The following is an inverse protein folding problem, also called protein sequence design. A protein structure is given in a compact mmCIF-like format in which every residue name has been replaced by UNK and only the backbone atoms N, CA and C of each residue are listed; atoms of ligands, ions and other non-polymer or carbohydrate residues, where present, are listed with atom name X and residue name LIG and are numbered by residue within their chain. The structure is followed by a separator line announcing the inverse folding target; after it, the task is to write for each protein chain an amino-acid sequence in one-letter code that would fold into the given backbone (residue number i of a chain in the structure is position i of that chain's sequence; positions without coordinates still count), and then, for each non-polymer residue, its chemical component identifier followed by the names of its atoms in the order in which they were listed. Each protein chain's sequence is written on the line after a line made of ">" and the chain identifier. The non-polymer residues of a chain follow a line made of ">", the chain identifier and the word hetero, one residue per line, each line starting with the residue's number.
data_IF_556645988174
#
_entry.id   IF_556645988174
#
_cell.length_a   1.000
_cell.length_b   1.000
_cell.length_c   1.000
_cell.angle_alpha   90.00
_cell.angle_beta   90.00
_cell.angle_gamma   90.00
#
_symmetry.space_group_name_H-M   'P 1'
#
loop_
_entity.id
_entity.type
_entity.pdbx_description
1 polymer ?
#
# COMPACT_ATOMS: atom_id res chain seq x y z
N UNK A 1 -17.82 -8.69 10.20
CA UNK A 1 -15.99 -9.09 10.21
C UNK A 1 -15.32 -7.98 9.23
N UNK A 2 -14.57 -7.48 10.13
CA UNK A 2 -13.26 -6.41 9.76
C UNK A 2 -12.09 -7.19 9.98
N UNK A 3 -11.97 -8.16 8.30
CA UNK A 3 -10.59 -8.83 8.00
C UNK A 3 -9.71 -7.73 8.15
N UNK A 4 -8.78 -7.51 9.35
CA UNK A 4 -8.14 -6.36 9.50
C UNK A 4 -6.54 -7.36 8.93
N UNK A 5 -6.18 -7.08 7.55
CA UNK A 5 -5.06 -8.49 7.30
C UNK A 5 -4.53 -7.19 7.73
N UNK A 6 -3.33 -7.13 8.35
CA UNK A 6 -2.74 -6.51 8.99
C UNK A 6 -1.26 -6.27 8.33
N UNK A 7 -1.32 -4.68 7.55
CA UNK A 7 -0.60 -4.46 6.65
C UNK A 7 1.01 -4.10 7.35
N UNK A 8 1.68 -4.72 6.71
CA UNK A 8 3.01 -5.07 7.68
C UNK A 8 4.48 -5.20 6.67
N UNK A 9 5.55 -5.07 7.18
CA UNK A 9 7.03 -4.68 6.12
C UNK A 9 7.10 -6.37 5.32
N UNK A 10 7.08 -6.43 4.00
CA UNK A 10 7.42 -7.86 3.29
C UNK A 10 5.83 -7.95 2.69
N UNK A 11 5.00 -7.33 3.15
CA UNK A 11 3.28 -7.82 2.68
C UNK A 11 3.32 -7.51 1.13
N UNK A 12 3.22 -7.89 -0.01
CA UNK A 12 2.54 -7.78 -0.94
C UNK A 12 1.37 -7.12 -1.01
N UNK A 13 0.67 -5.53 -1.84
CA UNK A 13 0.15 -5.22 -1.71
C UNK A 13 -0.39 -4.85 -2.84
N UNK A 14 -1.90 -4.39 -3.25
CA UNK A 14 -2.45 -3.15 -4.39
C UNK A 14 -3.14 -2.17 -4.04
N UNK A 15 -3.14 -0.68 -4.14
CA UNK A 15 -3.29 0.59 -4.00
C UNK A 15 -4.93 0.34 -4.63
N UNK A 16 -5.10 0.85 -3.77
CA UNK A 16 -7.31 0.66 -4.07
C UNK A 16 -7.13 2.00 -5.14
N UNK A 17 -8.24 1.89 -5.57
CA UNK A 17 -8.63 2.90 -6.28
C UNK A 17 -9.90 4.34 -5.37
N UNK A 18 -10.03 3.43 -4.18
CA UNK A 18 -10.41 4.28 -3.40
C UNK A 18 -9.31 5.07 -2.54
N UNK A 19 -9.00 6.44 -2.48
CA UNK A 19 -7.80 6.90 -1.98
C UNK A 19 -8.32 8.24 -0.97
N UNK A 20 -8.04 8.25 0.10
CA UNK A 20 -8.27 9.41 1.25
C UNK A 20 -7.72 10.16 1.21
N UNK A 21 -7.76 11.89 1.08
CA UNK A 21 -7.34 13.16 0.41
C UNK A 21 -6.15 13.68 1.37
N UNK A 22 -5.61 12.75 2.52
CA UNK A 22 -4.71 12.41 3.25
C UNK A 22 -3.51 12.94 3.16
N UNK A 23 -3.05 12.37 2.19
CA UNK A 23 -1.51 12.46 1.46
C UNK A 23 -1.43 12.51 0.32
N UNK A 24 -2.70 13.59 -0.34
CA UNK A 24 -2.71 14.42 -1.48
C UNK A 24 -3.70 13.16 -2.14
N UNK A 25 -3.84 14.10 -3.64
CA UNK A 25 -4.69 12.93 -4.29
C UNK A 25 -4.66 11.79 -4.56
N UNK A 26 -5.84 11.09 -5.69
CA UNK A 26 -5.76 9.88 -5.61
C UNK A 26 -4.23 9.23 -6.26
N UNK A 27 -3.08 8.31 -5.97
CA UNK A 27 -2.02 8.07 -6.58
C UNK A 27 -2.18 6.66 -7.15
N UNK A 28 -1.54 6.00 -8.15
CA UNK A 28 -1.46 4.84 -8.49
C UNK A 28 -2.19 3.83 -8.19
N UNK A 29 -3.69 4.19 -8.25
CA UNK A 29 -4.69 3.21 -8.32
C UNK A 29 -4.60 1.83 -9.15
N UNK A 30 -4.76 0.73 -8.48
CA UNK A 30 -4.64 -0.73 -9.34
C UNK A 30 -2.77 -1.32 -9.59
N UNK A 31 -2.15 -0.53 -8.96
CA UNK A 31 -0.64 -0.86 -9.08
C UNK A 31 -0.17 -1.79 -7.75
N UNK A 32 0.41 -2.71 -8.14
CA UNK A 32 0.79 -3.60 -6.95
C UNK A 32 2.49 -3.42 -6.40
N UNK A 33 3.00 -3.33 -5.18
CA UNK A 33 4.14 -3.37 -4.63
C UNK A 33 4.33 -4.33 -3.07
N UNK A 34 5.28 -4.10 -2.84
CA UNK A 34 6.15 -4.66 -1.34
C UNK A 34 6.03 -3.95 -0.22
N UNK A 35 5.28 -4.05 1.08
CA UNK A 35 5.86 -2.39 1.53
C UNK A 35 7.13 -2.65 2.66
N UNK A 36 8.05 -2.03 2.58
CA UNK A 36 9.18 -2.11 2.79
C UNK A 36 9.44 -1.37 4.43
N UNK A 37 9.10 -0.64 4.80
CA UNK A 37 8.89 0.41 5.47
C UNK A 37 8.03 0.90 6.20
N UNK A 38 7.36 1.02 7.54
CA UNK A 38 6.34 1.79 8.26
C UNK A 38 6.99 3.31 8.39
N UNK A 39 6.54 4.16 8.47
CA UNK A 39 6.49 5.51 8.84
C UNK A 39 5.67 5.90 10.37
N UNK A 40 6.80 6.01 11.14
CA UNK A 40 6.39 6.48 12.60
C UNK A 40 5.43 7.06 12.68
N UNK A 41 4.90 8.15 12.08
CA UNK A 41 4.05 9.00 12.01
C UNK A 41 2.49 8.53 11.78
N UNK A 42 2.43 7.42 11.36
CA UNK A 42 1.02 7.01 10.72
C UNK A 42 0.33 6.05 11.83
N UNK A 43 1.29 5.72 13.15
CA UNK A 43 0.99 4.77 14.57
C UNK A 43 -0.20 5.05 14.33
N UNK A 44 -0.71 6.51 14.71
CA UNK A 44 -1.96 6.53 15.34
C UNK A 44 -3.14 6.62 14.31
N UNK A 45 -3.06 6.61 13.15
CA UNK A 45 -4.10 6.74 11.99
C UNK A 45 -4.05 5.00 11.29
N UNK A 46 -4.18 3.80 11.77
CA UNK A 46 -3.85 2.97 11.60
C UNK A 46 -2.85 2.41 10.46
N UNK A 47 -1.63 3.47 10.46
CA UNK A 47 -0.73 3.03 9.55
C UNK A 47 -0.39 3.91 8.36
N UNK A 48 0.91 4.13 8.14
CA UNK A 48 1.76 4.72 7.33
C UNK A 48 2.81 3.87 6.57
N UNK A 49 2.84 3.59 5.61
CA UNK A 49 3.55 2.36 4.76
C UNK A 49 3.97 3.19 3.83
N UNK A 50 5.49 2.97 3.16
CA UNK A 50 5.84 3.30 2.26
C UNK A 50 6.14 1.83 1.72
N UNK A 51 5.83 1.84 -0.16
CA UNK A 51 5.59 0.55 -0.74
C UNK A 51 6.25 0.92 -1.55
N UNK A 52 7.03 0.12 -2.22
CA UNK A 52 7.95 0.11 -3.93
C UNK A 52 6.98 -0.72 -4.48
N UNK A 53 6.73 0.29 -5.24
CA UNK A 53 5.89 -0.17 -6.43
C UNK A 53 6.45 -0.81 -7.65
N UNK A 54 5.97 -1.83 -7.95
CA UNK A 54 6.42 -2.70 -8.96
C UNK A 54 6.26 -1.94 -10.47
N UNK A 55 7.42 -2.22 -11.49
CA UNK A 55 7.84 -1.79 -12.82
C UNK A 55 6.21 -2.08 -13.22
N UNK A 56 5.82 -0.90 -14.38
CA UNK A 56 4.64 -1.38 -15.05
C UNK A 56 5.21 -1.18 -16.49
N UNK A 57 4.47 -1.39 -17.59
CA UNK A 57 4.92 -0.71 -19.12
C UNK A 57 5.11 0.05 -19.28
N UNK A 58 4.32 1.25 -18.46
CA UNK A 58 4.16 2.73 -18.57
C UNK A 58 4.60 3.63 -17.82
N UNK A 59 5.35 2.80 -16.35
CA UNK A 59 6.09 3.31 -15.18
C UNK A 59 6.90 2.88 -14.87
N UNK A 60 8.19 3.58 -14.63
CA UNK A 60 9.20 2.82 -13.36
C UNK A 60 9.06 2.49 -12.08
N UNK A 61 9.52 1.60 -11.64
CA UNK A 61 9.47 1.16 -10.04
C UNK A 61 9.62 2.50 -9.46
N UNK A 62 8.83 2.73 -8.20
CA UNK A 62 8.94 4.03 -6.91
C UNK A 62 8.58 3.34 -5.86
N UNK A 63 9.28 4.12 -4.97
CA UNK A 63 8.73 3.97 -3.58
C UNK A 63 8.03 5.26 -3.14
N UNK A 64 6.59 5.07 -2.64
CA UNK A 64 5.46 5.74 -2.30
C UNK A 64 4.69 5.53 -1.04
N UNK A 65 4.66 6.81 -0.34
CA UNK A 65 3.66 6.42 1.14
C UNK A 65 2.11 6.06 1.06
N UNK A 66 1.70 5.70 1.50
CA UNK A 66 0.46 5.00 2.03
C UNK A 66 -0.17 5.20 2.99
N UNK A 67 -1.41 5.96 3.23
CA UNK A 67 -2.04 4.89 4.50
C UNK A 67 -2.72 3.45 4.37
N UNK A 68 -2.77 2.64 5.30
CA UNK A 68 -3.13 1.53 4.97
C UNK A 68 -4.52 1.29 4.61
N UNK A 69 -5.59 1.91 4.71
CA UNK A 69 -7.03 2.25 4.34
C UNK A 69 -6.81 2.17 2.74
N UNK A 70 -5.57 2.71 2.04
CA UNK A 70 -5.39 2.79 0.54
C UNK A 70 -4.66 1.32 0.29
N UNK A 71 -4.77 0.82 0.72
CA UNK A 71 -3.40 -0.55 0.64
C UNK A 71 -4.54 -2.33 0.63
N UNK A 72 -5.00 -2.79 -0.37
CA UNK A 72 -5.15 -4.07 -0.38
C UNK A 72 -3.69 -5.44 -0.25
N UNK A 73 -4.05 -6.21 0.66
CA UNK A 73 -2.96 -7.45 0.55
C UNK A 73 -3.48 -7.90 -0.40
N UNK A 74 -2.48 -8.68 -0.96
CA UNK A 74 -2.96 -9.44 -2.46
C UNK A 74 -2.41 -11.05 -1.58
N UNK A 75 -3.65 -11.91 -1.80
CA UNK A 75 -3.61 -13.14 -0.99
C UNK A 75 -1.84 -13.50 -1.71
N UNK A 76 -0.98 -14.42 -1.30
CA UNK A 76 -0.05 -14.93 -1.43
C UNK A 76 -0.77 -16.30 -1.76
N UNK A 77 -0.93 -16.50 -3.21
CA UNK A 77 -1.67 -17.53 -4.20
C UNK A 77 -1.12 -19.18 -3.20
N UNK A 78 -1.29 -19.91 -2.12
CA UNK A 78 -1.12 -21.38 -1.59
C UNK A 78 -0.86 -22.01 -3.36
N UNK A 79 0.37 -22.31 -3.50
CA UNK A 79 0.43 -23.36 -4.52
C UNK A 79 0.65 -24.46 -4.07
#
# INVERSE_FOLDING_TARGET
>A
MNDSTVIRIGVKVVVKREQNQLLGGPKYPGRTGIVVRENSLGRNMGGLWYVALEATRRAKPRIELFCSRELERVPEGTS
#
